data_IF_839176223804
#
_entry.id   IF_839176223804
#
_cell.length_a   1.000
_cell.length_b   1.000
_cell.length_c   1.000
_cell.angle_alpha   90.00
_cell.angle_beta   90.00
_cell.angle_gamma   90.00
#
_symmetry.space_group_name_H-M   'P 1'
#
loop_
_entity.id
_entity.type
_entity.pdbx_description
1 polymer ?
#
# COMPACT_ATOMS: atom_id res chain seq x y z
N UNK A 1 14.75 17.63 25.66
CA UNK A 1 14.61 16.23 24.69
C UNK A 1 13.13 16.07 24.62
N UNK A 2 12.28 17.17 23.30
CA UNK A 2 10.84 16.73 23.31
C UNK A 2 10.72 15.46 22.69
N UNK A 3 9.52 14.81 23.59
CA UNK A 3 9.25 13.61 23.46
C UNK A 3 8.80 12.86 22.19
N UNK A 4 8.59 13.19 21.02
CA UNK A 4 8.67 13.28 19.65
C UNK A 4 9.87 12.27 19.03
N UNK A 5 10.51 12.23 19.85
CA UNK A 5 12.12 11.00 19.01
C UNK A 5 11.83 9.38 19.52
N UNK A 6 10.43 8.83 20.21
CA UNK A 6 10.15 7.56 20.54
C UNK A 6 9.92 7.03 19.26
N UNK A 7 9.49 7.11 18.00
CA UNK A 7 9.33 6.51 17.02
C UNK A 7 10.46 7.24 15.88
N UNK A 8 11.69 6.79 15.66
CA UNK A 8 12.18 7.59 14.31
C UNK A 8 12.01 7.09 13.18
N UNK A 9 11.83 8.00 12.18
CA UNK A 9 11.36 7.38 11.15
C UNK A 9 12.29 6.70 10.04
N UNK A 10 12.07 6.26 9.06
CA UNK A 10 12.92 5.13 8.58
C UNK A 10 13.38 5.99 6.95
N UNK A 11 15.12 5.97 7.09
CA UNK A 11 15.84 6.24 6.49
C UNK A 11 16.46 5.31 4.90
N UNK A 12 15.99 6.00 3.83
CA UNK A 12 16.43 4.97 3.04
C UNK A 12 18.56 4.97 3.13
N UNK A 13 18.84 4.25 2.15
CA UNK A 13 20.16 3.76 2.08
C UNK A 13 20.61 5.11 1.40
N UNK A 14 21.87 6.01 1.72
CA UNK A 14 22.92 6.70 0.83
C UNK A 14 22.75 6.20 -0.63
N UNK A 15 22.70 7.16 -1.60
CA UNK A 15 22.89 7.17 -2.87
C UNK A 15 22.05 5.80 -3.49
N UNK A 16 20.57 5.50 -3.25
CA UNK A 16 19.54 4.82 -3.56
C UNK A 16 19.21 6.23 -4.25
N UNK A 17 18.61 5.70 -6.12
CA UNK A 17 17.52 6.70 -6.86
C UNK A 17 16.25 6.75 -6.18
N UNK A 18 15.46 8.06 -5.60
CA UNK A 18 14.52 7.97 -5.31
C UNK A 18 13.36 7.59 -5.58
N UNK A 19 12.96 7.30 -6.99
CA UNK A 19 12.27 6.17 -8.04
C UNK A 19 12.53 5.05 -6.86
N UNK A 20 13.60 4.08 -7.06
CA UNK A 20 13.40 2.55 -5.80
C UNK A 20 12.87 3.06 -4.55
N UNK A 21 13.51 4.04 -3.68
CA UNK A 21 12.88 3.98 -2.56
C UNK A 21 11.51 4.19 -2.69
N UNK A 22 11.05 5.06 -3.97
CA UNK A 22 9.58 4.99 -3.11
C UNK A 22 9.20 3.60 -3.83
N UNK A 23 9.39 3.20 -4.90
CA UNK A 23 8.91 1.74 -5.46
C UNK A 23 9.11 0.54 -4.53
N UNK A 24 10.15 0.48 -3.49
CA UNK A 24 10.24 -0.36 -2.14
C UNK A 24 9.27 0.36 -1.43
N UNK A 25 9.32 1.38 -0.62
CA UNK A 25 8.13 1.41 0.06
C UNK A 25 6.40 1.20 -0.46
N UNK A 26 6.34 1.01 -1.51
CA UNK A 26 5.12 0.98 -1.97
C UNK A 26 4.67 -0.27 -2.08
N UNK A 27 5.88 -1.38 -2.26
CA UNK A 27 5.87 -2.85 -2.29
C UNK A 27 5.71 -2.92 -1.21
N UNK A 28 6.65 -2.44 -0.03
CA UNK A 28 6.51 -3.01 1.65
C UNK A 28 5.11 -2.61 2.44
N UNK A 29 4.36 -1.55 1.96
CA UNK A 29 3.00 -0.68 2.11
C UNK A 29 2.22 -1.69 1.85
N UNK A 30 2.05 -1.92 0.35
CA UNK A 30 1.02 -3.25 -0.35
C UNK A 30 1.31 -4.70 0.58
N UNK A 31 2.50 -4.93 0.77
CA UNK A 31 2.51 -6.43 1.60
C UNK A 31 2.35 -6.31 2.76
N UNK A 32 2.40 -5.44 3.26
CA UNK A 32 1.43 -5.08 5.01
C UNK A 32 0.30 -4.66 5.09
N UNK A 33 -0.13 -3.96 4.10
CA UNK A 33 -1.82 -4.03 3.62
C UNK A 33 -2.60 -5.19 3.65
N UNK A 34 -2.28 -6.14 2.64
CA UNK A 34 -2.59 -7.15 2.41
C UNK A 34 -2.11 -8.10 3.77
N UNK A 35 -1.35 -8.60 4.09
CA UNK A 35 -0.93 -9.12 5.80
C UNK A 35 -2.32 -8.73 6.26
N UNK A 36 -2.19 -7.50 6.54
CA UNK A 36 -3.21 -6.69 7.85
C UNK A 36 -4.92 -6.85 7.12
N UNK A 37 -4.76 -7.10 5.91
CA UNK A 37 -6.57 -7.58 5.36
C UNK A 37 -6.49 -8.86 5.36
N UNK A 38 -5.58 -9.74 5.17
CA UNK A 38 -5.92 -11.28 5.30
C UNK A 38 -6.16 -11.52 6.85
N UNK A 39 -5.27 -11.05 7.81
CA UNK A 39 -5.07 -11.17 9.17
C UNK A 39 -6.77 -10.70 9.72
N UNK A 40 -7.19 -9.64 9.51
CA UNK A 40 -8.85 -9.21 9.33
C UNK A 40 -10.07 -10.36 8.60
N UNK A 41 -9.67 -10.96 7.86
CA UNK A 41 -10.57 -11.82 7.22
C UNK A 41 -10.61 -13.14 8.69
N UNK A 42 -9.02 -13.52 8.19
CA UNK A 42 -9.23 -14.79 8.91
C UNK A 42 -9.88 -14.23 10.48
N UNK A 43 -9.36 -13.56 11.23
CA UNK A 43 -10.60 -12.89 12.30
C UNK A 43 -11.60 -12.89 12.50
N UNK A 44 -12.50 -12.98 10.93
CA UNK A 44 -14.02 -12.23 10.88
C UNK A 44 -14.54 -13.50 10.82
N UNK A 45 -13.88 -14.56 10.33
CA UNK A 45 -14.07 -16.29 10.22
C UNK A 45 -13.74 -16.98 11.68
N UNK A 46 -12.48 -16.78 11.85
CA UNK A 46 -11.99 -17.42 13.34
C UNK A 46 -12.08 -16.75 14.77
N UNK A 47 -12.38 -15.50 14.83
CA UNK A 47 -12.97 -14.97 15.91
C UNK A 47 -11.23 -15.35 17.30
N UNK A 48 -10.62 -15.70 16.67
CA UNK A 48 -9.08 -15.67 17.25
C UNK A 48 -8.42 -14.84 17.19
N UNK A 49 -7.95 -14.55 18.81
CA UNK A 49 -6.64 -13.15 19.32
C UNK A 49 -5.89 -13.06 18.27
N UNK A 50 -5.22 -13.91 17.58
CA UNK A 50 -3.93 -14.08 17.19
C UNK A 50 -3.91 -12.99 15.50
N UNK A 51 -4.69 -13.17 14.91
CA UNK A 51 -4.98 -12.90 13.86
C UNK A 51 -5.52 -11.31 13.84
N UNK A 52 -6.48 -10.68 15.03
CA UNK A 52 -6.28 -9.66 15.72
C UNK A 52 -5.54 -8.77 15.89
N UNK A 53 -5.06 -9.19 16.30
CA UNK A 53 -3.17 -8.76 17.00
C UNK A 53 -2.46 -8.61 15.89
N UNK A 54 -2.18 -9.41 14.83
CA UNK A 54 -1.49 -9.58 13.61
C UNK A 54 -1.63 -8.09 12.39
N UNK A 55 -3.21 -8.50 12.92
CA UNK A 55 -3.62 -7.17 11.70
C UNK A 55 -3.66 -5.47 12.43
N UNK A 56 -3.75 -5.74 13.08
CA UNK A 56 -3.50 -4.17 14.00
C UNK A 56 -2.15 -3.80 14.23
N UNK A 57 -1.56 -5.19 14.49
CA UNK A 57 0.65 -4.39 13.84
C UNK A 57 0.64 -4.23 12.94
N UNK A 58 0.13 -4.87 11.70
CA UNK A 58 0.03 -4.64 10.60
C UNK A 58 0.29 -3.47 9.90
N UNK A 59 -1.27 -2.81 10.58
CA UNK A 59 -1.85 -1.20 10.21
C UNK A 59 -0.51 -0.35 10.67
N UNK A 60 -0.89 -0.69 11.87
CA UNK A 60 0.52 0.29 12.77
C UNK A 60 1.54 0.29 12.28
N UNK A 61 2.32 -0.89 11.74
CA UNK A 61 3.80 -0.41 11.02
C UNK A 61 3.36 -0.17 10.05
N UNK A 62 2.06 -0.50 8.99
CA UNK A 62 2.08 0.01 7.50
C UNK A 62 1.86 1.59 7.33
N UNK A 63 1.11 2.29 9.21
CA UNK A 63 1.10 3.81 9.26
C UNK A 63 2.54 4.26 9.10
N UNK A 64 3.64 3.84 9.88
CA UNK A 64 4.71 4.28 10.20
C UNK A 64 5.39 3.91 8.77
N UNK A 65 5.55 3.15 8.41
CA UNK A 65 6.19 3.07 6.53
C UNK A 65 5.42 4.18 5.55
N UNK A 66 4.18 4.15 5.79
CA UNK A 66 4.02 5.18 5.15
C UNK A 66 4.38 6.50 5.29
N UNK A 67 4.13 7.13 6.97
CA UNK A 67 4.66 8.56 7.61
C UNK A 67 6.17 8.50 6.66
N UNK A 68 7.04 7.34 6.72
CA UNK A 68 8.01 7.46 6.51
C UNK A 68 8.93 7.77 4.87
N UNK A 69 8.10 6.69 4.09
CA UNK A 69 8.35 7.08 2.23
C UNK A 69 7.47 8.45 1.77
N UNK A 70 6.96 9.60 2.77
CA UNK A 70 6.05 10.36 2.41
C UNK A 70 7.73 11.57 2.85
N UNK A 71 8.70 11.42 3.52
CA UNK A 71 9.98 12.15 2.89
C UNK A 71 10.69 11.78 1.80
N UNK A 72 10.50 11.18 0.96
CA UNK A 72 11.60 10.52 -0.41
C UNK A 72 10.00 10.38 -1.93
N UNK A 73 8.93 10.81 -1.38
CA UNK A 73 8.11 10.63 -2.66
C UNK A 73 6.36 11.46 -2.10
N UNK A 74 5.87 11.90 -3.48
CA UNK A 74 4.64 12.96 -3.46
C UNK A 74 3.57 11.56 -2.33
N UNK A 75 2.56 12.07 -1.77
CA UNK A 75 1.35 11.59 -1.28
C UNK A 75 0.84 10.62 -1.76
N UNK A 76 0.19 11.37 -3.68
CA UNK A 76 -0.42 10.90 -3.73
C UNK A 76 0.12 9.66 -4.65
N UNK A 77 1.72 9.87 -5.31
CA UNK A 77 2.22 8.88 -5.80
C UNK A 77 2.49 7.53 -5.32
N UNK A 78 2.68 7.77 -4.20
CA UNK A 78 2.72 6.48 -2.77
C UNK A 78 1.47 5.70 -3.10
N UNK A 79 0.76 6.27 -2.30
CA UNK A 79 -0.75 6.09 -2.51
C UNK A 79 -1.39 5.11 -3.65
N UNK A 80 -0.94 6.03 -4.56
CA UNK A 80 -2.09 5.29 -5.83
C UNK A 80 -0.90 4.03 -6.33
N UNK A 81 0.42 4.10 -6.32
CA UNK A 81 1.44 2.93 -6.39
C UNK A 81 1.04 1.35 -5.57
N UNK A 82 0.54 1.95 -4.38
CA UNK A 82 0.36 0.78 -3.58
C UNK A 82 -0.77 0.30 -3.77
N UNK A 83 -1.92 0.86 -4.02
CA UNK A 83 -3.04 0.71 -3.94
C UNK A 83 -3.53 -0.12 -4.86
N UNK A 84 -2.93 0.00 -6.25
CA UNK A 84 -2.66 -0.37 -7.32
C UNK A 84 -2.22 -2.15 -7.54
N UNK A 85 -1.42 -2.44 -6.59
CA UNK A 85 -0.53 -3.77 -6.49
C UNK A 85 -1.39 -4.40 -5.01
N UNK A 86 -2.33 -3.57 -4.05
CA UNK A 86 -2.76 -3.68 -3.21
C UNK A 86 -4.36 -5.02 -3.89
N UNK A 87 -4.76 -3.77 -4.43
CA UNK A 87 -5.92 -4.46 -5.03
C UNK A 87 -5.63 -5.86 -6.52
N UNK A 88 -4.47 -5.74 -6.63
CA UNK A 88 -4.23 -7.41 -7.41
C UNK A 88 -4.14 -7.96 -6.29
N UNK A 89 -3.03 -8.12 -5.43
CA UNK A 89 -2.67 -8.93 -4.06
C UNK A 89 -4.53 -9.63 -3.73
N UNK A 90 -5.30 -8.45 -3.21
CA UNK A 90 -6.68 -8.89 -2.40
C UNK A 90 -8.08 -10.13 -3.88
N UNK A 91 -7.14 -9.30 -5.00
CA UNK A 91 -7.99 -10.27 -6.10
C UNK A 91 -7.20 -11.52 -5.97
N UNK A 92 -6.46 -12.07 -5.97
CA UNK A 92 -5.65 -13.33 -5.96
C UNK A 92 -5.86 -13.98 -4.60
N UNK A 93 -5.74 -13.35 -3.53
CA UNK A 93 -6.19 -14.07 -2.14
C UNK A 93 -7.62 -14.35 -2.29
N UNK A 94 -8.68 -13.64 -2.52
CA UNK A 94 -10.01 -13.82 -2.72
C UNK A 94 -9.80 -14.96 -3.03
N UNK A 95 -9.81 -14.97 -4.99
CA UNK A 95 -9.57 -16.18 -5.43
C UNK A 95 -8.84 -17.64 -5.28
N UNK A 96 -7.93 -17.38 -4.84
CA UNK A 96 -6.97 -18.40 -4.21
C UNK A 96 -7.21 -18.98 -2.90
N UNK A 97 -7.28 -18.21 -1.85
CA UNK A 97 -7.52 -18.77 -0.63
C UNK A 97 -9.20 -18.84 -0.54
N UNK A 98 -9.78 -17.56 -0.64
CA UNK A 98 -11.21 -17.88 -0.47
C UNK A 98 -11.87 -18.65 -1.60
N UNK A 99 -11.65 -18.99 -2.48
CA UNK A 99 -12.64 -19.33 -3.61
C UNK A 99 -13.71 -18.81 -3.93
N UNK A 100 -14.03 -17.62 -4.01
CA UNK A 100 -14.17 -16.58 -4.43
C UNK A 100 -14.64 -16.50 -5.95
N UNK A 101 -15.28 -16.44 -6.83
CA UNK A 101 -15.85 -16.42 -8.09
C UNK A 101 -16.07 -15.11 -8.66
N UNK A 102 -15.37 -14.78 -9.76
CA UNK A 102 -15.62 -13.02 -10.08
C UNK A 102 -16.50 -13.21 -11.25
N UNK A 103 -17.93 -12.93 -11.51
CA UNK A 103 -18.26 -13.23 -13.02
C UNK A 103 -17.66 -12.63 -13.86
N UNK A 104 -17.66 -12.44 -15.13
CA UNK A 104 -16.48 -11.68 -16.32
C UNK A 104 -16.94 -10.40 -16.40
N UNK A 105 -17.86 -9.71 -16.06
CA UNK A 105 -18.26 -8.57 -15.70
C UNK A 105 -17.18 -7.61 -14.60
N UNK A 106 -17.36 -8.08 -13.72
CA UNK A 106 -16.43 -7.80 -12.56
C UNK A 106 -15.37 -8.10 -12.84
N UNK A 107 -14.49 -8.73 -13.60
CA UNK A 107 -13.32 -8.61 -14.54
C UNK A 107 -12.97 -7.53 -15.04
N UNK A 108 -13.73 -7.39 -16.37
CA UNK A 108 -13.46 -6.09 -16.73
C UNK A 108 -13.75 -5.00 -16.25
N UNK A 109 -14.55 -4.59 -15.05
CA UNK A 109 -14.40 -3.43 -14.02
C UNK A 109 -12.60 -3.38 -13.47
N UNK A 110 -12.46 -4.21 -12.91
CA UNK A 110 -11.24 -4.45 -12.64
C UNK A 110 -10.18 -3.88 -13.10
N UNK A 111 -10.31 -4.74 -14.89
CA UNK A 111 -9.17 -4.03 -15.91
C UNK A 111 -9.45 -2.72 -16.07
N UNK A 112 -10.17 -2.25 -15.97
CA UNK A 112 -11.18 -0.49 -16.06
C UNK A 112 -10.40 0.39 -15.01
N UNK A 113 -10.57 0.04 -14.01
CA UNK A 113 -9.93 0.30 -12.79
C UNK A 113 -8.39 0.19 -12.53
N UNK A 114 -7.26 -0.71 -12.75
CA UNK A 114 -6.27 -0.76 -12.99
C UNK A 114 -5.41 0.51 -14.45
N UNK A 115 -6.36 0.03 -15.43
CA UNK A 115 -5.85 0.88 -16.29
C UNK A 115 -6.27 2.29 -15.97
N UNK A 116 -7.42 2.91 -15.31
CA UNK A 116 -7.50 4.57 -14.90
C UNK A 116 -6.21 4.82 -13.80
N UNK A 117 -6.29 3.73 -12.77
CA UNK A 117 -5.02 4.15 -11.92
C UNK A 117 -3.85 4.08 -12.45
N UNK A 118 -3.28 3.15 -13.44
CA UNK A 118 -2.28 3.28 -14.55
C UNK A 118 -2.02 4.77 -14.82
N UNK A 119 -2.73 4.92 -15.40
CA UNK A 119 -2.86 6.50 -15.74
C UNK A 119 -2.56 7.75 -15.48
N UNK A 120 -3.01 7.33 -14.11
CA UNK A 120 -2.91 8.45 -13.45
C UNK A 120 -1.55 8.30 -12.13
N UNK A 121 -1.46 6.91 -12.10
CA UNK A 121 0.23 7.12 -11.85
C UNK A 121 1.58 7.49 -13.02
N UNK A 122 1.32 6.77 -14.27
CA UNK A 122 2.08 7.39 -15.76
C UNK A 122 2.08 8.91 -15.96
N UNK A 123 0.79 9.18 -15.84
CA UNK A 123 0.41 10.51 -16.41
C UNK A 123 1.38 11.88 -15.53
N UNK A 124 2.44 12.80 -15.99
CA UNK A 124 3.09 13.66 -15.67
C UNK A 124 2.41 14.62 -14.80
N UNK A 125 3.01 14.58 -13.41
CA UNK A 125 2.34 14.89 -12.66
C UNK A 125 2.47 16.70 -12.91
N UNK A 126 1.20 17.10 -13.44
CA UNK A 126 1.33 18.72 -13.90
C UNK A 126 2.18 19.37 -13.00
N UNK A 127 3.26 19.97 -14.20
CA UNK A 127 3.92 21.29 -14.36
C UNK A 127 4.14 22.02 -12.85
N UNK A 128 5.33 21.31 -12.81
CA UNK A 128 6.28 22.17 -11.42
C UNK A 128 6.00 23.87 -11.20
N UNK A 129 5.34 24.19 -10.07
CA UNK A 129 4.68 25.28 -9.55
C UNK A 129 6.31 26.30 -9.65
N UNK A 130 5.95 26.81 -10.70
CA UNK A 130 7.16 28.20 -10.63
C UNK A 130 7.01 28.97 -8.88
N UNK A 131 8.23 29.00 -8.09
CA UNK A 131 7.60 30.20 -7.00
C UNK A 131 8.05 31.21 -7.14
N UNK A 132 6.83 32.26 -6.89
CA UNK A 132 6.92 33.74 -7.60
C UNK A 132 7.99 34.42 -6.29
#
# INVERSE_FOLDING_TARGET
MSSFDLVPMLKAPEGWPGAVVATVAMVALAALDLAGAFAAKEWAEHRSPVPMLLGLLAFGVLFWVYASSLQYAELALVTMGWIVMLQVGLVVIDRVRYGVELPPDKWVAIVVLLAAQAYLLLAPAASSRTPA
#
